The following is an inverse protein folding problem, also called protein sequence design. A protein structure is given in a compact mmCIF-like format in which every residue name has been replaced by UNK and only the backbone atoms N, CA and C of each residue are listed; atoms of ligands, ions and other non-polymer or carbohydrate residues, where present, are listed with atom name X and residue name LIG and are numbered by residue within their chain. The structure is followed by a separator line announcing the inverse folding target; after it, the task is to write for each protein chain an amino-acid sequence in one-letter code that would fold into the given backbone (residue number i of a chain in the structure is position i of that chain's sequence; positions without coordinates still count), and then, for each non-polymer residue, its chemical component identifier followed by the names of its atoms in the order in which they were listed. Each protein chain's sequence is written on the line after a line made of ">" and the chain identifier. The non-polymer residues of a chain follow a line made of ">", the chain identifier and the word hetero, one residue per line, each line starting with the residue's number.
data_IF_197174797705
#
_entry.id   IF_197174797705
#
_cell.length_a   1.000
_cell.length_b   1.000
_cell.length_c   1.000
_cell.angle_alpha   90.00
_cell.angle_beta   90.00
_cell.angle_gamma   90.00
#
_symmetry.space_group_name_H-M   'P 1'
#
loop_
_entity.id
_entity.type
_entity.pdbx_description
1 polymer ?
#
# COMPACT_ATOMS: atom_id res chain seq x y z
N UNK A 1 -15.18 11.39 31.48
CA UNK A 1 -14.28 11.67 30.21
C UNK A 1 -15.12 9.85 29.35
N UNK A 2 -15.79 9.75 28.40
CA UNK A 2 -16.03 8.25 28.17
C UNK A 2 -15.30 8.38 27.03
N UNK A 3 -14.42 6.91 27.25
CA UNK A 3 -13.25 6.64 26.07
C UNK A 3 -14.64 5.91 25.32
N UNK A 4 -14.47 6.62 23.56
CA UNK A 4 -15.62 6.29 22.60
C UNK A 4 -14.71 4.36 22.06
N UNK A 5 -15.46 3.98 22.13
CA UNK A 5 -15.50 2.40 22.15
C UNK A 5 -15.90 2.51 20.61
N UNK A 6 -14.79 3.00 19.56
CA UNK A 6 -15.02 3.15 17.85
C UNK A 6 -14.99 1.63 17.36
N UNK A 7 -16.12 0.92 17.35
CA UNK A 7 -15.48 -0.16 16.10
C UNK A 7 -15.12 0.29 15.11
N UNK A 8 -13.71 -0.43 14.84
CA UNK A 8 -12.62 -0.07 13.75
C UNK A 8 -13.15 -0.69 12.49
N UNK A 9 -14.14 -1.08 12.29
CA UNK A 9 -15.37 -1.66 10.96
C UNK A 9 -16.32 -0.33 10.67
N UNK A 10 -16.34 1.12 10.97
CA UNK A 10 -17.10 2.05 10.23
C UNK A 10 -16.19 2.73 9.30
N UNK A 11 -15.82 2.72 8.11
CA UNK A 11 -16.09 4.14 6.86
C UNK A 11 -15.89 4.89 7.68
N UNK A 12 -15.02 6.18 7.47
CA UNK A 12 -15.00 7.55 8.15
C UNK A 12 -15.54 7.97 6.47
N UNK A 13 -17.26 8.42 6.51
CA UNK A 13 -17.91 8.59 5.56
C UNK A 13 -17.18 9.33 5.11
N UNK A 14 -16.79 11.21 6.13
CA UNK A 14 -16.32 12.36 5.71
C UNK A 14 -15.27 12.16 4.84
N UNK A 15 -14.03 11.25 5.33
CA UNK A 15 -13.01 11.37 4.55
C UNK A 15 -12.98 10.45 2.90
N UNK A 16 -14.19 9.47 3.30
CA UNK A 16 -13.97 8.97 2.07
C UNK A 16 -15.62 8.89 1.65
N UNK A 17 -16.16 9.96 1.52
CA UNK A 17 -17.53 10.63 0.85
C UNK A 17 -17.52 10.37 -0.36
N UNK A 18 -16.55 11.01 -1.47
CA UNK A 18 -16.47 10.88 -2.99
C UNK A 18 -15.94 9.77 -3.47
N UNK A 19 -15.44 8.91 -2.78
CA UNK A 19 -14.74 7.18 -2.84
C UNK A 19 -16.46 6.73 -2.88
N UNK A 20 -16.73 6.75 -1.28
CA UNK A 20 -17.87 5.80 -1.58
C UNK A 20 -19.15 6.11 -2.22
N UNK A 21 -19.34 7.78 -3.18
CA UNK A 21 -20.17 7.81 -3.86
C UNK A 21 -20.28 6.99 -5.32
N UNK A 22 -18.80 6.48 -5.33
CA UNK A 22 -18.31 5.91 -6.77
C UNK A 22 -18.48 4.34 -6.79
N UNK A 23 -17.82 3.77 -5.55
CA UNK A 23 -17.30 2.72 -5.23
C UNK A 23 -18.54 1.63 -4.69
N UNK A 24 -19.06 2.57 -4.11
CA UNK A 24 -20.54 2.03 -3.24
C UNK A 24 -19.70 1.27 -1.38
N UNK A 25 -20.76 1.17 -0.84
CA UNK A 25 -20.67 1.00 0.42
C UNK A 25 -19.89 -0.27 0.61
N UNK A 26 -20.60 -1.48 -0.49
CA UNK A 26 -20.02 -2.99 0.14
C UNK A 26 -18.53 -3.13 -0.41
N UNK A 27 -18.12 -2.27 -2.06
CA UNK A 27 -16.86 -2.21 -2.51
C UNK A 27 -15.72 -1.75 -1.99
N UNK A 28 -16.48 -0.38 -1.29
CA UNK A 28 -15.11 0.57 -0.11
C UNK A 28 -15.05 -1.30 1.09
N UNK A 29 -16.19 -1.61 1.54
CA UNK A 29 -15.82 -2.67 2.97
C UNK A 29 -14.88 -3.84 2.34
N UNK A 30 -14.49 -4.41 1.30
CA UNK A 30 -14.06 -5.26 0.76
C UNK A 30 -12.50 -4.74 0.10
N UNK A 31 -12.99 -3.42 -0.15
CA UNK A 31 -11.46 -2.86 0.29
C UNK A 31 -10.43 -2.24 1.19
N UNK A 32 -11.15 -2.23 1.86
CA UNK A 32 -10.65 -1.87 3.72
C UNK A 32 -10.21 -3.30 3.83
N UNK A 33 -10.62 -4.46 3.30
CA UNK A 33 -10.30 -5.96 3.94
C UNK A 33 -8.81 -6.71 3.26
N UNK A 34 -9.10 -5.80 2.05
CA UNK A 34 -7.78 -6.28 1.29
C UNK A 34 -7.17 -6.11 1.72
N UNK A 35 -5.60 -7.68 1.48
CA UNK A 35 -4.27 -7.14 1.45
C UNK A 35 -3.94 -7.47 0.66
N UNK A 36 -2.69 -6.12 -0.03
CA UNK A 36 -2.33 -6.24 -1.03
C UNK A 36 -1.22 -6.41 -1.39
N UNK A 37 0.21 -7.15 -2.25
CA UNK A 37 1.26 -7.37 -2.60
C UNK A 37 1.48 -6.32 -4.18
N UNK A 38 2.40 -5.51 -4.01
CA UNK A 38 3.05 -4.63 -5.07
C UNK A 38 4.30 -5.13 -5.46
N UNK A 39 4.34 -5.95 -6.69
CA UNK A 39 5.89 -6.37 -6.63
C UNK A 39 6.62 -5.59 -7.89
N UNK A 40 7.75 -4.89 -7.18
CA UNK A 40 8.64 -4.16 -8.47
C UNK A 40 8.06 -2.27 -8.16
N UNK A 41 8.95 -1.64 -7.64
CA UNK A 41 9.13 -0.19 -6.93
C UNK A 41 9.68 0.57 -7.85
N UNK A 42 9.92 0.31 -9.06
CA UNK A 42 10.08 1.72 -10.23
C UNK A 42 8.99 2.32 -10.01
N UNK A 43 9.35 3.39 -11.02
CA UNK A 43 7.75 4.25 -11.08
C UNK A 43 6.38 4.22 -11.03
N UNK A 44 6.47 3.45 -12.19
CA UNK A 44 4.84 2.14 -11.84
C UNK A 44 4.40 2.33 -10.64
N UNK A 45 5.15 1.44 -9.83
CA UNK A 45 4.90 0.22 -8.70
C UNK A 45 4.83 1.22 -8.09
N UNK A 46 5.55 2.36 -7.45
CA UNK A 46 5.55 3.69 -6.81
C UNK A 46 4.50 4.29 -6.52
N UNK A 47 3.79 4.87 -7.99
CA UNK A 47 2.26 5.43 -8.71
C UNK A 47 1.52 4.32 -8.56
N UNK A 48 1.38 2.78 -8.21
CA UNK A 48 0.30 1.96 -7.65
C UNK A 48 0.18 1.74 -6.23
N UNK A 49 1.30 1.72 -5.34
CA UNK A 49 0.89 1.92 -4.43
C UNK A 49 0.41 2.87 -3.50
N UNK A 50 0.88 4.17 -4.14
CA UNK A 50 0.40 5.47 -3.75
C UNK A 50 -0.98 5.29 -3.59
N UNK A 51 -1.45 5.28 -4.97
CA UNK A 51 -2.70 4.70 -4.89
C UNK A 51 -3.82 3.89 -4.17
N UNK A 52 -3.70 2.74 -4.26
CA UNK A 52 -3.96 1.42 -3.06
C UNK A 52 -4.08 2.51 -1.75
N UNK A 53 -2.93 2.91 -0.99
CA UNK A 53 -2.62 3.73 0.30
C UNK A 53 -3.78 4.38 0.40
N UNK A 54 -3.91 5.81 -0.54
CA UNK A 54 -4.61 6.78 -0.27
C UNK A 54 -6.24 6.16 -0.74
N UNK A 55 -6.51 4.88 -1.07
CA UNK A 55 -7.99 4.18 -1.68
C UNK A 55 -7.78 3.46 -0.32
N UNK A 56 -7.22 3.45 1.13
CA UNK A 56 -7.43 2.59 2.68
C UNK A 56 -7.86 1.60 2.69
N UNK A 57 -7.04 0.64 1.84
CA UNK A 57 -6.70 -0.60 1.67
C UNK A 57 -6.41 -1.17 2.77
N UNK A 58 -6.45 -2.34 3.57
CA UNK A 58 -6.06 -2.77 4.83
C UNK A 58 -4.39 -2.94 5.13
N UNK A 59 -3.74 -3.54 4.07
CA UNK A 59 -2.63 -3.48 3.75
C UNK A 59 -2.09 -3.81 2.47
N UNK A 60 -0.50 -2.92 2.65
CA UNK A 60 0.15 -3.04 1.61
C UNK A 60 1.51 -3.70 1.60
N UNK A 61 2.11 -4.72 1.07
CA UNK A 61 3.19 -5.38 1.30
C UNK A 61 3.86 -5.06 0.06
N UNK A 62 5.19 -4.35 0.03
CA UNK A 62 5.71 -3.56 -1.17
C UNK A 62 6.97 -4.98 -1.29
N UNK A 63 7.37 -4.89 -2.04
CA UNK A 63 8.54 -6.50 -2.63
C UNK A 63 9.19 -5.57 -3.85
N UNK A 64 10.46 -5.32 -3.54
CA UNK A 64 11.42 -5.15 -4.36
C UNK A 64 13.13 -5.77 -4.05
N UNK A 65 13.87 -6.66 -4.83
CA UNK A 65 14.83 -6.97 -4.36
C UNK A 65 16.07 -5.85 -4.76
N UNK A 66 15.89 -5.01 -5.67
CA UNK A 66 16.67 -4.36 -6.11
C UNK A 66 17.17 -3.10 -5.32
N UNK A 67 17.89 -2.21 -5.82
CA UNK A 67 17.95 -1.04 -5.08
C UNK A 67 17.80 0.64 -6.09
N UNK A 68 17.24 1.60 -5.17
CA UNK A 68 17.49 2.70 -5.60
C UNK A 68 18.62 3.00 -6.75
N UNK A 69 18.51 3.12 -7.95
CA UNK A 69 19.49 3.58 -9.09
C UNK A 69 19.23 5.10 -9.54
N UNK A 70 20.37 6.24 -9.97
CA UNK A 70 20.09 7.11 -10.41
C UNK A 70 18.85 7.41 -11.56
N UNK A 71 18.98 6.07 -12.56
CA UNK A 71 17.69 6.37 -13.08
C UNK A 71 16.07 6.42 -12.39
N UNK A 72 16.33 6.01 -11.31
CA UNK A 72 14.97 5.60 -10.54
C UNK A 72 14.12 6.95 -10.17
N UNK A 73 15.63 8.41 -9.87
CA UNK A 73 14.80 9.54 -9.65
C UNK A 73 13.84 10.19 -10.79
N UNK A 74 14.18 9.78 -11.76
CA UNK A 74 13.47 10.44 -13.36
C UNK A 74 11.70 9.96 -12.75
N UNK A 75 11.56 9.17 -12.45
CA UNK A 75 10.12 8.02 -12.39
C UNK A 75 9.34 7.98 -11.30
N UNK A 76 10.42 8.04 -10.04
CA UNK A 76 10.17 7.62 -8.35
C UNK A 76 9.83 8.72 -7.66
N UNK A 77 9.06 9.05 -7.36
CA UNK A 77 8.88 10.45 -6.50
C UNK A 77 8.84 10.62 -5.05
N UNK A 78 8.97 9.04 -5.07
CA UNK A 78 9.78 8.42 -3.07
C UNK A 78 10.81 8.33 -3.41
N UNK A 79 11.83 8.78 -4.25
CA UNK A 79 13.17 8.86 -3.73
C UNK A 79 13.85 10.24 -3.89
N UNK A 80 14.79 10.27 -3.17
CA UNK A 80 15.90 11.03 -3.30
C UNK A 80 17.51 10.67 -3.78
N UNK A 81 18.38 11.59 -3.72
CA UNK A 81 19.42 11.26 -4.10
C UNK A 81 20.25 10.76 -2.25
N UNK A 82 19.66 10.91 -1.48
CA UNK A 82 20.10 10.32 -0.52
C UNK A 82 19.63 8.63 0.04
N UNK A 83 18.50 8.57 -0.77
CA UNK A 83 17.94 7.02 -1.18
C UNK A 83 18.99 6.11 -2.18
N UNK A 84 19.58 6.60 -2.69
CA UNK A 84 20.19 5.80 -3.96
C UNK A 84 21.37 4.37 -2.83
N UNK A 85 21.39 3.82 -3.74
CA UNK A 85 21.61 2.06 -2.80
C UNK A 85 21.07 1.72 -2.10
N UNK A 86 20.00 2.17 -1.21
CA UNK A 86 18.82 1.32 -0.37
C UNK A 86 18.34 0.81 -0.95
N UNK A 87 17.43 -0.06 -0.69
CA UNK A 87 16.41 -1.27 -1.41
C UNK A 87 15.39 -0.22 -1.43
N UNK A 88 14.71 -0.59 -2.93
CA UNK A 88 13.51 0.38 -3.35
C UNK A 88 12.19 0.09 -2.28
N UNK A 89 11.95 -1.12 -2.21
CA UNK A 89 10.82 -1.38 -1.56
C UNK A 89 10.57 -0.45 0.03
N UNK A 90 12.03 -0.83 0.90
CA UNK A 90 12.75 0.18 2.00
C UNK A 90 12.35 1.42 2.24
N UNK A 91 13.18 2.00 1.18
CA UNK A 91 12.90 3.80 0.44
C UNK A 91 12.11 4.06 0.75
N UNK A 92 10.73 3.51 0.18
CA UNK A 92 9.25 4.11 -0.45
C UNK A 92 8.52 3.69 0.84
N UNK A 93 8.47 3.07 2.00
CA UNK A 93 8.18 2.96 2.81
C UNK A 93 7.66 4.04 4.23
N UNK A 94 8.47 4.96 4.58
CA UNK A 94 7.98 5.99 5.43
C UNK A 94 6.81 6.89 4.80
N UNK A 95 7.18 7.30 3.33
CA UNK A 95 6.90 8.40 2.29
C UNK A 95 5.04 7.70 2.16
N UNK A 96 5.38 6.48 2.22
CA UNK A 96 4.10 6.16 2.26
C UNK A 96 3.03 5.93 3.35
N UNK A 97 3.65 5.54 4.11
CA UNK A 97 2.78 5.30 5.28
C UNK A 97 2.23 6.98 5.96
N UNK A 98 3.45 7.52 5.52
CA UNK A 98 2.08 9.39 5.52
C UNK A 98 1.65 9.98 5.06
N UNK A 99 1.13 9.51 3.87
CA UNK A 99 0.06 9.41 2.93
C UNK A 99 -1.03 8.81 3.76
N UNK A 100 -1.36 7.49 4.72
CA UNK A 100 -2.49 6.83 5.45
C UNK A 100 -1.66 6.09 6.47
N UNK A 101 -1.81 6.79 7.79
CA UNK A 101 -1.68 6.19 9.11
C UNK A 101 -2.90 4.79 9.10
N UNK A 102 -3.81 4.86 8.83
CA UNK A 102 -4.61 3.41 8.91
C UNK A 102 -4.05 2.29 8.08
N UNK A 103 -3.43 2.56 6.74
CA UNK A 103 -3.07 1.29 6.06
C UNK A 103 -1.33 0.69 6.59
N UNK A 104 -1.59 -0.64 6.89
CA UNK A 104 -0.40 -0.85 7.42
C UNK A 104 0.88 -1.01 5.87
N UNK A 105 1.80 -0.87 6.14
CA UNK A 105 2.77 -1.30 5.10
C UNK A 105 3.67 -1.76 5.93
N UNK A 106 4.22 -3.09 4.92
CA UNK A 106 5.07 -4.08 4.87
C UNK A 106 5.89 -4.19 4.15
N UNK A 107 7.15 -4.70 3.92
CA UNK A 107 8.50 -4.89 3.06
C UNK A 107 8.93 -6.29 2.69
N UNK A 108 8.89 -6.90 1.29
CA UNK A 108 10.19 -8.06 1.56
C UNK A 108 10.90 -7.72 0.45
N UNK A 109 11.84 -7.99 0.97
CA UNK A 109 12.90 -7.36 0.06
C UNK A 109 14.12 -8.72 -0.51
N UNK A 110 13.49 -9.85 -0.38
CA UNK A 110 14.37 -11.36 -1.01
C UNK A 110 13.52 -11.74 -1.93
N UNK A 111 13.92 -12.29 -3.10
CA UNK A 111 13.58 -12.97 -3.83
C UNK A 111 12.20 -13.58 -3.55
N UNK A 112 11.06 -13.76 -4.55
CA UNK A 112 10.29 -13.65 -4.18
C UNK A 112 9.62 -15.18 -4.17
N UNK A 113 8.99 -16.03 -3.32
CA UNK A 113 8.66 -17.76 -3.14
C UNK A 113 7.37 -17.61 -3.36
N UNK A 114 6.91 -19.02 -3.87
CA UNK A 114 5.38 -19.10 -3.97
C UNK A 114 4.82 -19.28 -2.54
N UNK A 115 5.43 -20.11 -1.73
CA UNK A 115 5.05 -19.65 0.13
C UNK A 115 4.89 -18.41 0.57
N UNK A 116 5.27 -16.97 0.28
CA UNK A 116 4.84 -15.60 0.05
C UNK A 116 3.88 -15.13 -0.68
N UNK A 117 3.84 -16.22 -1.84
CA UNK A 117 2.31 -15.94 -2.85
C UNK A 117 1.24 -16.17 -2.14
N UNK A 118 1.05 -17.40 -1.54
CA UNK A 118 -0.18 -18.18 -0.76
C UNK A 118 -1.08 -16.81 -0.03
N UNK A 119 -0.50 -16.26 1.05
CA UNK A 119 -1.05 -15.10 1.26
C UNK A 119 -2.04 -14.13 0.69
N UNK A 120 -1.81 -14.53 -0.60
CA UNK A 120 -2.47 -13.02 -1.47
C UNK A 120 -3.08 -13.36 -2.80
N UNK A 121 -3.06 -15.00 -2.75
CA UNK A 121 -3.87 -15.89 -4.37
C UNK A 121 -4.92 -15.82 -3.62
N UNK A 122 -5.53 -15.92 -2.19
CA UNK A 122 -6.59 -16.46 -1.94
C UNK A 122 -8.31 -15.56 -2.47
N UNK A 123 -8.01 -15.05 -3.67
CA UNK A 123 -8.92 -14.52 -4.88
C UNK A 123 -9.91 -15.64 -5.60
N UNK A 124 -10.05 -17.12 -4.94
CA UNK A 124 -10.91 -17.71 -5.84
C UNK A 124 -12.27 -17.68 -5.20
N UNK A 125 -13.32 -17.25 -5.82
CA UNK A 125 -14.89 -17.05 -5.26
C UNK A 125 -15.53 -15.53 -4.69
N UNK A 126 -15.31 -14.89 -6.41
CA UNK A 126 -16.63 -13.81 -6.10
C UNK A 126 -17.39 -14.06 -7.51
#
# INVERSE_FOLDING_TARGET
>A
MALGNGNSNDIDEDLHSRQLAVYGRETMRRLFASNILVSGLQGLGAEIAKNLVLAGVKSVTLHDDGVVELWDLSSNFFFSEDDIGKNRALACVQKLQELNNAVIISTLTTELTKEQLSDFQNLEEC
#
